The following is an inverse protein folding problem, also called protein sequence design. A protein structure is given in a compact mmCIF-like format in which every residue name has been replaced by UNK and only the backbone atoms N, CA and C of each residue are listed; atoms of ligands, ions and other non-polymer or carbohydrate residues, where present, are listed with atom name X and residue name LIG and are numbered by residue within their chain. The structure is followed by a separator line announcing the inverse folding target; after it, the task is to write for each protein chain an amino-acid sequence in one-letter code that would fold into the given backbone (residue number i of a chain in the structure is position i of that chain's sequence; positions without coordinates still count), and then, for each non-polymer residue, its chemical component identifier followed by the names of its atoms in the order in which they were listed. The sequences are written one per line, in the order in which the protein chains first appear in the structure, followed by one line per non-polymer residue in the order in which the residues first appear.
data_IF_120563922871
#
_entry.id   IF_120563922871
#
_cell.length_a   1.000
_cell.length_b   1.000
_cell.length_c   1.000
_cell.angle_alpha   90.00
_cell.angle_beta   90.00
_cell.angle_gamma   90.00
#
_symmetry.space_group_name_H-M   'P 1'
#
loop_
_entity.id
_entity.type
_entity.pdbx_description
1 polymer ?
#
# COMPACT_ATOMS: atom_id res chain seq x y z
N UNK A 1 10.23 3.45 -3.99
CA UNK A 1 10.65 3.65 -5.37
C UNK A 1 11.41 2.82 -5.92
N UNK A 2 11.46 2.82 -7.16
CA UNK A 2 12.24 1.39 -7.80
C UNK A 2 13.88 1.52 -7.11
N UNK A 3 14.21 2.75 -6.70
CA UNK A 3 15.71 2.91 -6.62
C UNK A 3 15.78 2.51 -5.02
N UNK A 4 15.06 2.26 -4.55
CA UNK A 4 15.04 2.29 -3.05
C UNK A 4 14.70 3.59 -2.06
N UNK A 5 14.83 3.21 -0.57
CA UNK A 5 14.82 4.67 0.02
C UNK A 5 16.00 5.01 0.43
N UNK A 6 16.24 6.21 0.83
CA UNK A 6 17.63 7.11 1.29
C UNK A 6 17.92 5.85 2.42
N UNK A 7 17.64 5.38 3.69
CA UNK A 7 17.59 4.30 4.64
C UNK A 7 16.95 3.42 4.36
N UNK A 8 17.31 2.32 3.46
CA UNK A 8 16.91 1.19 3.18
C UNK A 8 16.86 0.01 4.37
N UNK A 9 17.74 0.40 4.60
CA UNK A 9 18.40 -0.87 5.75
C UNK A 9 17.01 -0.88 6.91
N UNK A 10 17.00 0.67 7.48
CA UNK A 10 15.96 0.95 8.49
C UNK A 10 14.14 0.66 7.88
N UNK A 11 14.49 1.20 6.93
CA UNK A 11 12.85 0.82 6.67
C UNK A 11 12.14 -0.78 7.02
N UNK A 12 13.52 -1.46 6.09
CA UNK A 12 13.09 -2.83 6.34
C UNK A 12 12.89 -3.63 7.79
N UNK A 13 13.91 -3.32 8.60
CA UNK A 13 13.87 -3.41 9.79
C UNK A 13 12.60 -2.97 10.42
N UNK A 14 12.14 -1.97 10.24
CA UNK A 14 10.98 -1.05 10.88
C UNK A 14 9.80 -2.17 10.22
N UNK A 15 9.86 -2.44 9.13
CA UNK A 15 8.88 -3.31 8.44
C UNK A 15 8.63 -4.51 9.18
N UNK A 16 9.78 -5.74 9.42
CA UNK A 16 9.97 -6.55 10.04
C UNK A 16 9.41 -6.43 10.94
N UNK A 17 9.78 -5.78 11.82
CA UNK A 17 9.44 -5.55 13.05
C UNK A 17 7.73 -5.69 13.51
N UNK A 18 6.79 -4.69 12.62
CA UNK A 18 5.70 -5.01 12.73
C UNK A 18 5.13 -5.82 11.97
N UNK A 19 5.62 -6.37 10.95
CA UNK A 19 5.18 -8.25 10.78
C UNK A 19 5.44 -9.37 11.88
N UNK A 20 6.19 -9.15 12.15
CA UNK A 20 6.55 -10.09 13.68
C UNK A 20 5.37 -9.71 14.93
N UNK A 21 4.81 -8.32 14.91
CA UNK A 21 4.12 -7.48 15.88
C UNK A 21 2.37 -8.38 14.86
N UNK A 22 2.62 -8.40 14.10
CA UNK A 22 1.31 -8.55 13.60
C UNK A 22 0.91 -10.44 13.70
N UNK A 23 2.23 -11.22 13.19
CA UNK A 23 2.27 -13.13 14.18
C UNK A 23 2.34 -12.77 15.37
N UNK A 24 2.82 -11.89 16.09
CA UNK A 24 2.46 -11.85 17.82
C UNK A 24 1.08 -12.22 18.65
N UNK A 25 0.52 -10.81 17.87
CA UNK A 25 -0.99 -10.81 17.93
C UNK A 25 -2.26 -11.43 17.38
N UNK A 26 -1.96 -12.56 16.45
CA UNK A 26 -1.83 -13.33 15.91
C UNK A 26 -2.07 -14.70 16.94
N UNK A 27 -0.75 -15.18 17.26
CA UNK A 27 -0.76 -16.23 18.10
C UNK A 27 -1.40 -15.43 19.81
N UNK A 28 -1.55 -14.81 19.80
CA UNK A 28 -2.10 -13.97 21.27
C UNK A 28 -3.79 -14.99 21.47
N UNK A 29 -4.23 -14.20 20.14
CA UNK A 29 -5.45 -14.75 19.79
C UNK A 29 -6.07 -16.60 19.68
N UNK A 30 -5.06 -17.16 19.49
CA UNK A 30 -5.42 -18.61 19.18
C UNK A 30 -3.99 -19.53 19.65
N UNK A 31 -4.91 -20.15 19.90
CA UNK A 31 -3.85 -21.67 20.92
C UNK A 31 -3.53 -22.04 19.62
N UNK A 32 -4.08 -22.87 18.32
CA UNK A 32 -3.48 -23.78 17.73
C UNK A 32 -2.30 -22.82 16.30
N UNK A 33 -0.71 -23.36 16.58
CA UNK A 33 -0.46 -22.74 15.32
C UNK A 33 -0.94 -23.21 14.14
N UNK A 34 -1.12 -24.00 13.53
CA UNK A 34 -1.83 -24.33 11.97
C UNK A 34 -3.22 -23.12 11.65
N UNK A 35 -3.96 -23.00 12.67
CA UNK A 35 -4.97 -21.66 12.67
C UNK A 35 -4.37 -20.40 12.66
N UNK A 36 -2.91 -19.99 13.56
CA UNK A 36 -2.29 -18.91 13.17
C UNK A 36 -1.40 -18.34 12.14
N UNK A 37 -0.91 -19.57 11.66
CA UNK A 37 -0.54 -19.42 9.99
C UNK A 37 -1.45 -19.51 8.99
N UNK A 38 -2.52 -20.36 9.54
CA UNK A 38 -3.94 -19.99 7.90
C UNK A 38 -4.09 -18.57 8.14
N UNK A 39 -4.53 -17.82 9.59
CA UNK A 39 -4.72 -16.26 9.84
C UNK A 39 -3.80 -15.33 9.09
N UNK A 40 -2.35 -15.40 9.33
CA UNK A 40 -1.20 -15.08 9.11
C UNK A 40 -1.26 -14.47 7.38
N UNK A 41 -1.59 -15.91 7.27
CA UNK A 41 -1.70 -15.62 5.02
C UNK A 41 -3.03 -15.39 4.87
N UNK A 42 -3.96 -15.51 5.22
CA UNK A 42 -5.39 -14.79 5.04
C UNK A 42 -5.23 -13.43 4.67
N UNK A 43 -4.65 -12.75 6.29
CA UNK A 43 -3.90 -11.03 5.97
C UNK A 43 -3.31 -10.72 5.32
N UNK A 44 -2.22 -11.58 4.90
CA UNK A 44 -1.10 -10.98 3.91
C UNK A 44 -1.64 -11.30 3.08
N UNK A 45 -2.26 -11.76 2.40
CA UNK A 45 -3.41 -12.19 1.00
C UNK A 45 -4.33 -10.87 0.85
N UNK A 46 -4.95 -10.27 1.98
CA UNK A 46 -5.89 -9.06 1.92
C UNK A 46 -4.91 -8.04 1.98
N UNK A 47 -3.62 -7.67 2.45
CA UNK A 47 -2.96 -6.67 1.70
C UNK A 47 -2.17 -6.54 1.04
N UNK A 48 -1.98 -7.71 -0.18
CA UNK A 48 -1.06 -7.91 -1.53
C UNK A 48 -2.75 -7.07 -2.25
N UNK A 49 -3.93 -7.72 -2.20
CA UNK A 49 -5.53 -7.18 -2.74
C UNK A 49 -5.24 -6.00 -2.79
N UNK A 50 -4.63 -5.09 -2.00
CA UNK A 50 -5.10 -3.79 -1.83
C UNK A 50 -4.15 -2.59 -2.74
N UNK A 51 -3.18 -3.66 -3.19
CA UNK A 51 -2.10 -2.87 -4.04
C UNK A 51 -2.75 -3.02 -5.50
N UNK A 52 -3.38 -3.56 -6.35
CA UNK A 52 -4.54 -3.52 -7.44
C UNK A 52 -4.87 -2.67 -7.43
N UNK A 53 -5.93 -2.49 -6.38
CA UNK A 53 -7.22 -1.59 -5.92
C UNK A 53 -7.19 -0.56 -5.71
N UNK A 54 -5.94 0.09 -4.71
CA UNK A 54 -5.34 1.06 -4.62
C UNK A 54 -4.86 2.04 -6.05
N UNK A 55 -4.01 1.07 -7.13
CA UNK A 55 -3.26 1.67 -7.97
C UNK A 55 -5.24 2.13 -9.15
N UNK A 56 -6.18 1.42 -9.24
CA UNK A 56 -7.08 1.92 -10.04
C UNK A 56 -7.81 2.98 -9.48
N UNK A 57 -7.67 3.00 -7.77
CA UNK A 57 -8.52 4.14 -7.37
C UNK A 57 -7.05 5.06 -7.94
N UNK A 58 -5.81 5.34 -7.84
CA UNK A 58 -4.95 6.44 -7.69
C UNK A 58 -5.02 7.28 -9.29
N UNK A 59 -5.71 6.19 -10.32
CA UNK A 59 -5.85 6.14 -11.76
C UNK A 59 -7.41 7.55 -11.99
N UNK A 60 -7.81 6.81 -10.85
CA UNK A 60 -9.55 7.22 -11.27
C UNK A 60 -9.09 8.88 -10.60
N UNK A 61 -8.65 8.89 -9.04
CA UNK A 61 -8.21 9.95 -8.62
C UNK A 61 -7.46 10.83 -9.57
N UNK A 62 -6.83 10.71 -10.17
CA UNK A 62 -5.87 11.40 -11.07
C UNK A 62 -6.55 11.66 -12.27
N UNK A 63 -7.23 11.36 -13.19
CA UNK A 63 -8.16 11.55 -14.05
C UNK A 63 -9.22 12.74 -13.51
N UNK A 64 -10.03 12.52 -12.97
CA UNK A 64 -11.00 13.03 -12.06
C UNK A 64 -10.36 14.62 -11.51
N UNK A 65 -8.83 14.33 -10.92
CA UNK A 65 -8.16 15.88 -10.80
C UNK A 65 -8.23 16.67 -12.03
N UNK A 66 -7.78 16.02 -13.15
CA UNK A 66 -7.67 16.68 -14.42
C UNK A 66 -8.66 17.14 -14.75
N UNK A 67 -9.77 16.51 -14.87
CA UNK A 67 -10.75 16.70 -15.11
C UNK A 67 -12.05 17.61 -14.28
N UNK A 68 -11.41 18.31 -13.24
CA UNK A 68 -12.56 18.44 -11.78
C UNK A 68 -13.45 19.79 -12.20
N UNK A 69 -12.93 20.60 -13.16
CA UNK A 69 -13.43 21.56 -13.53
C UNK A 69 -14.49 21.51 -14.39
N UNK A 70 -14.82 20.24 -15.08
CA UNK A 70 -15.87 19.54 -15.91
C UNK A 70 -16.97 18.88 -15.12
N UNK A 71 -16.40 18.25 -13.52
CA UNK A 71 -17.35 17.42 -13.02
C UNK A 71 -17.56 18.06 -11.51
N UNK A 72 -17.34 19.68 -11.59
CA UNK A 72 -17.95 20.50 -10.05
C UNK A 72 -17.40 19.52 -8.91
N UNK A 73 -16.19 19.07 -9.07
CA UNK A 73 -15.23 18.15 -8.15
C UNK A 73 -14.13 19.28 -7.92
N UNK A 74 -14.05 19.68 -6.32
CA UNK A 74 -13.49 20.11 -5.83
C UNK A 74 -12.25 19.71 -4.69
N UNK A 75 -10.76 19.70 -5.34
CA UNK A 75 -9.61 18.99 -4.41
C UNK A 75 -9.07 20.35 -3.57
N UNK A 76 -9.08 19.93 -2.22
CA UNK A 76 -7.83 21.23 -1.62
C UNK A 76 -6.77 21.05 -1.38
N UNK A 77 -6.09 22.09 -1.74
CA UNK A 77 -4.74 22.71 -2.27
C UNK A 77 -3.71 21.17 -2.02
N UNK A 78 -3.82 20.72 -0.57
CA UNK A 78 -2.68 20.00 -0.56
C UNK A 78 -3.43 18.62 -1.06
N UNK A 79 -4.40 17.96 -1.67
CA UNK A 79 -4.37 17.09 -1.74
C UNK A 79 -4.51 17.26 -3.79
N UNK A 80 -4.82 18.04 -4.21
CA UNK A 80 -4.32 18.53 -5.96
C UNK A 80 -2.97 18.51 -5.52
N UNK A 81 -1.96 19.16 -5.16
CA UNK A 81 -0.25 18.97 -5.04
C UNK A 81 0.36 17.48 -4.58
N UNK A 82 -0.27 17.05 -3.72
CA UNK A 82 0.25 15.70 -3.69
C UNK A 82 -0.69 14.58 -4.95
N UNK A 83 -1.75 14.75 -5.00
CA UNK A 83 -2.07 13.62 -6.30
C UNK A 83 -1.63 14.20 -7.80
N UNK A 84 -1.39 15.73 -8.16
CA UNK A 84 -0.53 15.94 -9.07
C UNK A 84 0.69 15.10 -9.06
N UNK A 85 1.45 15.27 -7.99
CA UNK A 85 3.32 14.96 -7.67
C UNK A 85 3.41 13.23 -8.04
N UNK A 86 2.61 12.63 -6.98
CA UNK A 86 2.82 11.35 -6.47
C UNK A 86 2.21 10.17 -7.80
N UNK A 87 0.91 10.44 -7.95
CA UNK A 87 0.04 9.71 -8.82
C UNK A 87 0.81 9.46 -10.24
N UNK A 88 1.25 10.60 -10.56
CA UNK A 88 1.83 10.16 -12.41
C UNK A 88 3.51 9.12 -11.90
N UNK A 89 3.89 9.43 -10.71
CA UNK A 89 5.02 8.48 -10.23
C UNK A 89 4.66 6.84 -10.64
N UNK A 90 3.51 6.62 -9.44
CA UNK A 90 2.85 5.63 -9.08
C UNK A 90 2.68 5.07 -10.61
N UNK A 91 2.00 5.59 -11.38
CA UNK A 91 1.21 5.13 -12.64
C UNK A 91 2.53 4.79 -13.71
N UNK A 92 3.78 5.72 -13.58
CA UNK A 92 4.51 5.48 -14.53
C UNK A 92 5.82 4.60 -14.42
N UNK A 93 5.38 3.68 -13.42
CA UNK A 93 6.49 2.89 -13.20
C UNK A 93 7.53 2.59 -12.03
N UNK A 94 7.90 4.28 -11.59
CA UNK A 94 8.67 4.63 -10.38
C UNK A 94 8.69 4.17 -9.00
N UNK A 95 7.01 3.52 -8.69
CA UNK A 95 6.76 3.09 -7.20
C UNK A 95 6.93 1.58 -7.78
N UNK A 96 7.85 0.72 -6.40
CA UNK A 96 7.55 -0.93 -6.78
C UNK A 96 6.85 -1.17 -5.72
N UNK A 97 5.45 -1.20 -6.01
CA UNK A 97 4.51 -2.13 -4.56
C UNK A 97 5.62 -3.39 -3.83
N UNK A 98 5.35 -3.60 -3.06
CA UNK A 98 5.64 -4.53 -2.06
C UNK A 98 4.74 -5.61 -1.81
N UNK A 99 5.08 -6.78 -1.75
CA UNK A 99 3.64 -8.27 -2.10
C UNK A 99 4.54 -8.70 -0.86
N UNK A 100 3.82 -9.77 -0.02
CA UNK A 100 4.36 -10.90 0.88
C UNK A 100 4.13 -11.64 -0.04
N UNK A 101 3.46 -12.00 -0.80
CA UNK A 101 3.04 -13.93 -1.87
C UNK A 101 3.66 -12.72 -3.10
N UNK A 102 4.58 -13.73 -3.77
CA UNK A 102 4.87 -13.86 -5.28
C UNK A 102 3.34 -14.28 -6.01
N UNK A 103 3.07 -13.11 -7.23
CA UNK A 103 2.30 -13.51 -8.02
C UNK A 103 1.67 -14.66 -8.65
#
# INVERSE_FOLDING_TARGET
PVDGLKNQKFFDELRMNYIKELDRIIACKRKNPTSCSRRFYQLTKLLDSVQPIARELHQFTFDLLIKSHMVSVDFPEMMAEIISVQVPKILSGKVKPIYFHTQ
#
